data_IF_549846292004
#
_entry.id   IF_549846292004
#
_cell.length_a   1.000
_cell.length_b   1.000
_cell.length_c   1.000
_cell.angle_alpha   90.00
_cell.angle_beta   90.00
_cell.angle_gamma   90.00
#
_symmetry.space_group_name_H-M   'P 1'
#
loop_
_entity.id
_entity.type
_entity.pdbx_description
1 polymer ?
#
# COMPACT_ATOMS: atom_id res chain seq x y z
N UNK A 1 12.07 18.12 -30.39
CA UNK A 1 11.43 18.13 -29.28
C UNK A 1 10.05 17.88 -28.81
N UNK A 2 8.81 18.62 -29.33
CA UNK A 2 7.76 18.89 -29.33
C UNK A 2 7.46 17.56 -29.84
N UNK A 3 7.95 16.80 -30.89
CA UNK A 3 7.39 15.81 -31.61
C UNK A 3 8.26 14.06 -30.45
N UNK A 4 9.07 14.36 -30.15
CA UNK A 4 9.53 13.36 -28.94
C UNK A 4 8.62 13.24 -27.71
N UNK A 5 8.27 14.39 -27.51
CA UNK A 5 6.90 14.68 -26.35
C UNK A 5 6.05 14.05 -26.14
N UNK A 6 5.46 14.18 -27.59
CA UNK A 6 4.06 13.84 -28.03
C UNK A 6 4.11 12.01 -27.88
N UNK A 7 5.19 11.92 -28.49
CA UNK A 7 5.63 10.33 -28.90
C UNK A 7 5.54 9.49 -27.40
N UNK A 8 6.37 9.96 -26.90
CA UNK A 8 6.23 9.54 -25.51
C UNK A 8 5.04 9.58 -24.45
N UNK A 9 4.46 10.75 -24.47
CA UNK A 9 3.09 11.04 -23.68
C UNK A 9 1.81 10.07 -24.51
N UNK A 10 2.13 9.23 -26.17
CA UNK A 10 1.26 8.43 -26.72
C UNK A 10 1.64 7.15 -25.85
N UNK A 11 2.52 6.66 -25.81
CA UNK A 11 3.50 5.33 -25.02
C UNK A 11 3.20 5.66 -23.47
N UNK A 12 3.22 6.34 -22.85
CA UNK A 12 2.68 6.49 -21.48
C UNK A 12 1.51 6.04 -21.33
N UNK A 13 0.04 6.59 -22.34
CA UNK A 13 -1.02 5.81 -22.24
C UNK A 13 -0.92 4.50 -22.93
N UNK A 14 -0.12 3.88 -23.45
CA UNK A 14 -0.48 2.43 -23.92
C UNK A 14 0.33 1.37 -22.63
N UNK A 15 1.15 1.91 -21.85
CA UNK A 15 1.73 1.35 -20.73
C UNK A 15 0.97 0.54 -19.97
N UNK A 16 0.89 -1.06 -19.85
CA UNK A 16 -0.12 -1.96 -19.66
C UNK A 16 0.22 -1.97 -17.67
N UNK A 17 1.39 -1.27 -17.13
CA UNK A 17 1.65 -1.16 -15.87
C UNK A 17 3.04 0.07 -15.97
N UNK A 18 3.35 0.62 -14.75
CA UNK A 18 4.15 1.48 -14.17
C UNK A 18 5.79 0.69 -14.41
N UNK A 19 5.65 -0.42 -14.09
CA UNK A 19 6.79 -1.41 -13.92
C UNK A 19 7.31 -1.40 -15.91
N UNK A 20 6.70 -1.84 -16.75
CA UNK A 20 6.72 -2.32 -17.91
C UNK A 20 7.41 -0.75 -18.91
N UNK A 21 6.91 0.34 -17.86
CA UNK A 21 7.05 1.65 -18.86
C UNK A 21 7.91 2.17 -18.36
N UNK A 22 9.00 1.86 -17.15
CA UNK A 22 10.13 1.92 -16.19
C UNK A 22 11.50 1.12 -16.89
N UNK A 23 10.99 0.15 -17.15
CA UNK A 23 11.83 -0.97 -17.81
C UNK A 23 12.00 -0.76 -19.15
N UNK A 24 11.21 0.33 -19.79
CA UNK A 24 10.98 0.59 -21.75
C UNK A 24 12.65 1.41 -21.36
N UNK A 25 13.42 1.03 -22.91
CA UNK A 25 14.90 1.56 -23.12
C UNK A 25 14.21 2.83 -23.59
N UNK A 26 13.59 3.15 -24.02
CA UNK A 26 12.81 4.59 -24.32
C UNK A 26 12.05 5.49 -23.81
N UNK A 27 12.30 5.41 -22.58
CA UNK A 27 11.91 6.11 -21.65
C UNK A 27 13.18 7.25 -20.83
N UNK A 28 13.20 7.79 -21.43
CA UNK A 28 14.05 9.30 -21.35
C UNK A 28 14.13 10.33 -20.22
N UNK A 29 12.80 10.61 -19.94
CA UNK A 29 12.02 11.57 -19.08
C UNK A 29 10.68 10.57 -18.71
N UNK A 30 10.78 11.39 -17.32
CA UNK A 30 9.20 11.10 -16.98
C UNK A 30 8.06 11.89 -17.75
N UNK A 31 6.76 10.61 -18.23
CA UNK A 31 6.03 11.89 -18.90
C UNK A 31 4.93 12.78 -17.99
N UNK A 32 4.72 13.69 -19.35
CA UNK A 32 3.72 14.51 -18.17
C UNK A 32 2.65 14.26 -17.85
N UNK A 33 2.28 13.62 -17.90
CA UNK A 33 0.97 12.41 -17.60
C UNK A 33 1.49 11.83 -16.39
N UNK A 34 2.07 12.12 -15.54
CA UNK A 34 2.82 11.69 -14.26
C UNK A 34 3.96 12.29 -13.34
N UNK A 35 3.56 13.50 -14.17
CA UNK A 35 4.69 15.18 -13.61
C UNK A 35 3.52 15.27 -12.43
N UNK A 36 4.54 15.25 -11.44
CA UNK A 36 4.14 15.96 -9.84
C UNK A 36 5.81 16.47 -9.11
N UNK A 37 5.00 18.05 -8.64
CA UNK A 37 5.81 18.93 -8.51
C UNK A 37 5.65 18.99 -7.13
N UNK A 38 6.85 18.30 -5.94
CA UNK A 38 6.35 18.80 -4.51
C UNK A 38 6.75 19.99 -4.15
N UNK A 39 5.92 20.86 -3.49
CA UNK A 39 6.14 22.47 -3.20
C UNK A 39 6.97 22.22 -2.22
N UNK A 40 8.29 23.14 -1.89
CA UNK A 40 9.68 23.22 -1.29
C UNK A 40 9.25 23.71 -0.02
N UNK A 41 7.96 24.17 0.47
CA UNK A 41 7.57 25.16 1.64
C UNK A 41 6.67 23.38 2.30
N UNK A 42 6.51 22.37 1.57
CA UNK A 42 5.85 21.35 1.88
C UNK A 42 6.78 20.41 2.25
N UNK A 43 7.80 20.64 2.29
CA UNK A 43 9.26 19.38 2.84
C UNK A 43 9.47 19.41 3.95
N UNK A 44 9.16 18.60 4.95
CA UNK A 44 9.54 18.12 6.29
C UNK A 44 11.18 18.06 6.28
N UNK A 45 11.85 18.26 6.90
CA UNK A 45 12.72 18.30 7.60
C UNK A 45 13.24 16.71 8.10
N UNK A 46 13.69 15.85 7.33
CA UNK A 46 13.18 14.63 7.51
C UNK A 46 14.70 14.37 8.91
N UNK A 47 15.06 14.79 10.01
CA UNK A 47 15.81 14.86 10.66
C UNK A 47 15.38 15.23 12.09
N UNK A 48 14.26 16.79 11.96
CA UNK A 48 13.21 17.27 13.01
C UNK A 48 12.97 15.70 13.58
N UNK A 49 13.43 16.37 14.87
CA UNK A 49 13.09 15.15 16.54
C UNK A 49 11.52 15.27 16.62
N UNK A 50 10.88 16.95 16.17
CA UNK A 50 8.92 16.47 16.36
C UNK A 50 8.80 15.29 15.70
N UNK A 51 9.29 15.16 14.30
CA UNK A 51 8.40 13.88 13.60
C UNK A 51 9.31 12.62 13.34
N UNK A 52 9.95 12.31 15.23
CA UNK A 52 10.56 11.06 14.97
C UNK A 52 9.30 10.13 15.42
N UNK A 53 9.22 9.26 14.71
CA UNK A 53 8.01 8.00 15.18
C UNK A 53 8.28 6.83 16.43
N UNK A 54 7.93 7.18 16.90
CA UNK A 54 7.59 6.37 18.45
C UNK A 54 7.91 4.77 18.20
N UNK A 55 8.65 4.17 18.73
CA UNK A 55 8.55 2.85 18.90
C UNK A 55 8.16 1.97 20.10
N UNK A 56 7.18 1.25 19.55
CA UNK A 56 6.42 0.26 20.61
C UNK A 56 6.39 -0.80 20.80
N UNK A 57 7.01 -1.31 22.20
CA UNK A 57 7.36 -3.15 21.95
C UNK A 57 5.79 -3.78 22.40
N UNK A 58 5.09 -3.99 21.48
CA UNK A 58 4.51 -5.07 21.83
C UNK A 58 4.09 -6.10 22.82
N UNK A 59 5.36 -6.49 23.19
CA UNK A 59 5.25 -7.65 24.29
C UNK A 59 5.12 -6.39 25.76
N UNK A 60 5.21 -5.14 25.80
CA UNK A 60 5.28 -4.38 26.97
C UNK A 60 3.91 -3.59 27.12
N UNK A 61 2.90 -3.45 26.22
CA UNK A 61 0.90 -2.91 26.04
C UNK A 61 0.42 -2.67 27.39
N UNK A 62 0.92 -3.30 28.00
CA UNK A 62 -0.38 -3.63 28.98
C UNK A 62 0.63 -2.54 30.16
N UNK A 63 1.84 -1.72 30.15
CA UNK A 63 2.55 -1.34 30.82
C UNK A 63 3.15 0.04 30.94
N UNK A 64 2.37 0.66 30.04
CA UNK A 64 2.69 2.46 29.54
C UNK A 64 1.71 3.11 29.18
N UNK A 65 2.35 4.33 29.53
CA UNK A 65 1.26 5.81 29.18
C UNK A 65 1.00 5.69 27.72
N UNK A 66 0.46 6.49 27.20
CA UNK A 66 0.05 6.79 25.64
C UNK A 66 0.98 7.49 25.51
N UNK A 67 2.33 7.65 24.60
CA UNK A 67 2.81 8.34 23.92
C UNK A 67 1.79 9.11 22.65
N UNK A 68 1.11 10.65 22.66
CA UNK A 68 0.52 11.32 21.54
C UNK A 68 1.08 11.16 20.31
N UNK A 69 1.09 10.07 19.84
CA UNK A 69 1.36 10.00 18.05
C UNK A 69 0.89 9.22 17.58
N UNK A 70 -0.06 10.13 16.21
CA UNK A 70 -0.88 9.32 15.36
C UNK A 70 0.38 8.58 14.65
N UNK A 71 1.19 8.15 14.73
CA UNK A 71 2.04 6.80 13.77
C UNK A 71 3.18 6.10 14.76
N UNK A 72 2.73 4.64 14.95
CA UNK A 72 3.90 4.16 15.40
C UNK A 72 4.39 3.24 14.85
N UNK A 73 5.80 2.48 15.46
CA UNK A 73 6.82 1.47 14.73
C UNK A 73 6.49 0.40 15.89
N UNK A 74 5.22 -0.66 15.32
CA UNK A 74 5.40 -2.07 16.20
C UNK A 74 6.83 -2.69 16.37
N UNK A 75 7.00 -3.30 17.29
CA UNK A 75 8.15 -4.42 17.37
C UNK A 75 7.86 -5.31 18.56
N UNK A 76 8.16 -6.51 18.53
CA UNK A 76 7.77 -7.73 18.86
C UNK A 76 6.25 -7.98 18.95
N UNK A 77 5.48 -7.51 17.80
CA UNK A 77 4.17 -7.76 17.44
C UNK A 77 3.70 -9.34 17.18
N UNK A 78 4.90 -10.48 17.06
CA UNK A 78 4.49 -11.69 17.15
C UNK A 78 3.80 -12.04 16.12
N UNK A 79 4.12 -11.30 14.71
CA UNK A 79 3.93 -11.86 13.44
C UNK A 79 5.53 -12.39 13.31
N UNK A 80 5.48 -13.96 12.85
CA UNK A 80 6.65 -14.52 12.25
C UNK A 80 7.34 -13.32 10.82
N UNK A 81 8.73 -13.27 11.15
CA UNK A 81 9.53 -12.55 10.24
C UNK A 81 9.93 -13.66 9.10
N UNK A 82 9.91 -14.95 8.71
CA UNK A 82 9.67 -15.77 7.58
C UNK A 82 8.14 -15.82 7.03
N UNK A 83 7.05 -15.04 8.03
CA UNK A 83 5.44 -15.03 7.30
C UNK A 83 5.54 -13.51 6.34
N UNK A 84 6.24 -12.38 6.98
CA UNK A 84 6.33 -11.40 6.27
C UNK A 84 7.56 -11.38 5.05
N UNK A 85 8.39 -11.57 5.37
CA UNK A 85 8.98 -12.13 3.80
C UNK A 85 8.78 -12.45 2.67
N UNK A 86 8.07 -13.99 2.98
CA UNK A 86 7.32 -15.14 2.23
C UNK A 86 5.97 -13.81 1.98
N UNK A 87 5.49 -12.89 2.52
CA UNK A 87 4.12 -12.16 2.01
C UNK A 87 5.13 -10.81 0.82
N UNK A 88 6.21 -10.40 1.50
CA UNK A 88 6.80 -9.44 0.57
C UNK A 88 7.14 -10.72 -1.27
N UNK A 89 7.78 -11.55 -0.54
CA UNK A 89 7.89 -12.59 -1.96
C UNK A 89 7.21 -12.69 -2.80
N UNK A 90 5.76 -13.11 -2.14
CA UNK A 90 4.69 -13.23 -3.01
C UNK A 90 4.23 -12.54 -3.82
N UNK A 91 4.02 -11.35 -3.19
CA UNK A 91 3.45 -9.50 -4.01
C UNK A 91 4.56 -9.78 -4.91
N UNK A 92 5.86 -9.26 -4.86
CA UNK A 92 7.20 -9.54 -5.84
C UNK A 92 6.77 -10.43 -6.98
N UNK A 93 6.61 -11.50 -6.43
CA UNK A 93 6.14 -12.94 -7.95
C UNK A 93 4.77 -12.53 -8.41
N UNK A 94 3.87 -11.73 -7.88
CA UNK A 94 2.98 -11.08 -8.89
C UNK A 94 3.14 -9.99 -9.56
N UNK A 95 3.80 -9.45 -9.40
CA UNK A 95 4.27 -7.80 -9.99
C UNK A 95 5.32 -8.23 -10.92
N UNK A 96 5.78 -9.20 -11.21
CA UNK A 96 6.81 -10.17 -11.77
C UNK A 96 5.93 -11.11 -12.91
N UNK A 97 4.76 -11.53 -12.80
CA UNK A 97 4.35 -11.70 -13.75
C UNK A 97 4.15 -11.11 -15.43
N UNK A 98 3.88 -11.75 -16.46
CA UNK A 98 3.79 -11.39 -17.45
C UNK A 98 2.17 -9.88 -17.73
N UNK A 99 2.37 -9.37 -18.16
CA UNK A 99 1.45 -8.28 -18.45
C UNK A 99 0.08 -8.75 -18.43
N UNK A 100 -0.05 -9.84 -19.35
CA UNK A 100 -1.12 -10.58 -19.61
C UNK A 100 -1.53 -11.45 -18.56
N UNK A 101 -0.99 -11.69 -18.19
CA UNK A 101 -1.96 -12.77 -16.81
C UNK A 101 -2.05 -11.40 -15.85
N UNK A 102 -1.14 -10.54 -15.51
CA UNK A 102 -2.11 -9.42 -14.30
C UNK A 102 -3.21 -8.80 -14.76
N UNK A 103 -3.33 -8.68 -16.23
CA UNK A 103 -4.23 -7.85 -16.94
C UNK A 103 -5.44 -8.47 -16.49
N UNK A 104 -5.57 -10.04 -16.29
CA UNK A 104 -6.93 -10.83 -15.90
C UNK A 104 -7.20 -10.37 -14.28
N UNK A 105 -6.56 -9.70 -14.15
CA UNK A 105 -6.83 -8.92 -12.44
C UNK A 105 -7.21 -7.36 -12.47
N UNK A 106 -7.16 -6.45 -13.80
CA UNK A 106 -7.64 -5.58 -13.75
C UNK A 106 -8.91 -4.58 -13.47
N UNK A 107 -8.75 -3.26 -12.89
CA UNK A 107 -10.16 -2.62 -12.11
C UNK A 107 -11.23 -3.17 -13.26
N UNK A 108 -12.77 -3.43 -13.08
CA UNK A 108 -13.90 -3.65 -13.83
C UNK A 108 -13.92 -5.11 -14.38
N UNK A 109 -13.20 -5.72 -14.01
CA UNK A 109 -13.43 -7.14 -14.47
C UNK A 109 -14.10 -8.07 -13.26
N UNK A 110 -14.10 -7.71 -12.44
CA UNK A 110 -15.07 -8.11 -11.07
C UNK A 110 -15.61 -7.44 -10.45
N UNK A 111 -17.18 -7.69 -10.82
CA UNK A 111 -18.26 -7.67 -10.76
C UNK A 111 -18.77 -7.18 -8.99
N UNK A 112 -17.82 -7.95 -8.28
CA UNK A 112 -18.05 -7.44 -6.52
C UNK A 112 -17.00 -6.23 -6.29
N UNK A 113 -15.62 -5.95 -6.97
CA UNK A 113 -14.91 -5.09 -6.63
C UNK A 113 -14.33 -5.64 -5.83
N UNK A 114 -13.86 -6.92 -5.45
CA UNK A 114 -13.42 -7.74 -4.58
C UNK A 114 -11.34 -7.68 -4.27
N UNK A 115 -11.29 -7.35 -5.71
CA UNK A 115 -9.89 -7.50 -6.32
C UNK A 115 -9.92 -6.47 -6.95
N UNK A 116 -8.63 -5.80 -7.19
CA UNK A 116 -8.16 -4.09 -7.73
C UNK A 116 -6.74 -4.48 -8.27
N UNK A 117 -6.66 -4.58 -9.49
CA UNK A 117 -5.38 -4.29 -9.65
C UNK A 117 -5.23 -2.83 -11.08
N UNK A 118 -4.21 -1.90 -10.90
CA UNK A 118 -3.97 -1.17 -11.79
C UNK A 118 -2.63 0.05 -11.73
N UNK A 119 -2.20 0.77 -12.27
CA UNK A 119 -1.56 2.08 -11.96
C UNK A 119 -1.75 3.38 -11.30
N UNK A 120 -3.05 3.79 -11.40
CA UNK A 120 -3.74 4.85 -10.65
C UNK A 120 -5.37 4.75 -10.49
N UNK A 121 -5.46 5.20 -9.44
CA UNK A 121 -6.72 5.04 -8.89
C UNK A 121 -8.12 5.39 -9.75
N UNK A 122 -8.13 6.50 -9.93
CA UNK A 122 -9.20 6.94 -10.99
C UNK A 122 -8.67 8.58 -12.18
N UNK A 123 -8.78 8.32 -13.09
CA UNK A 123 -8.12 9.00 -14.06
C UNK A 123 -9.20 10.13 -14.65
N UNK A 124 -10.19 9.92 -13.72
CA UNK A 124 -11.10 11.08 -14.03
C UNK A 124 -10.81 12.21 -12.85
N UNK A 125 -10.89 11.84 -11.66
CA UNK A 125 -10.47 12.43 -10.45
C UNK A 125 -8.73 13.24 -9.96
N UNK A 126 -7.89 12.19 -10.86
CA UNK A 126 -6.64 12.20 -10.59
C UNK A 126 -6.08 13.30 -11.53
N UNK A 127 -5.36 14.88 -10.86
CA UNK A 127 -4.74 15.66 -11.58
C UNK A 127 -3.51 15.08 -12.28
N UNK A 128 -2.82 14.07 -12.16
CA UNK A 128 -1.79 13.29 -12.39
C UNK A 128 -2.31 11.83 -12.13
N UNK A 129 -0.81 11.11 -13.06
CA UNK A 129 -0.97 9.62 -12.83
C UNK A 129 0.23 9.34 -11.28
N UNK A 130 0.01 8.40 -11.24
CA UNK A 130 0.83 7.65 -10.14
C UNK A 130 1.95 7.02 -10.55
N UNK A 131 3.52 7.27 -9.99
CA UNK A 131 4.44 6.34 -10.04
C UNK A 131 4.37 5.28 -9.26
N UNK A 132 3.32 3.91 -9.68
CA UNK A 132 3.00 3.08 -8.75
C UNK A 132 2.32 2.09 -9.44
N UNK A 133 2.84 0.61 -9.52
CA UNK A 133 1.49 -0.41 -9.65
C UNK A 133 1.16 -0.65 -8.31
N UNK A 134 -0.52 -0.96 -8.34
CA UNK A 134 -0.96 -1.71 -7.23
C UNK A 134 -1.99 -2.61 -7.51
N UNK A 135 -2.04 -3.19 -6.50
CA UNK A 135 -3.29 -4.05 -6.58
C UNK A 135 -3.99 -3.91 -5.12
N UNK A 136 -5.34 -4.42 -4.87
CA UNK A 136 -6.16 -4.37 -4.11
C UNK A 136 -6.70 -5.74 -3.45
N UNK A 137 -7.27 -6.41 -2.33
CA UNK A 137 -8.05 -7.95 -2.54
C UNK A 137 -8.58 -7.03 -0.63
N UNK A 138 -9.73 -7.87 -0.44
CA UNK A 138 -10.46 -8.16 0.52
C UNK A 138 -10.13 -9.26 1.03
N UNK A 139 -9.84 -9.56 2.65
CA UNK A 139 -9.58 -10.55 3.43
C UNK A 139 -10.25 -10.58 4.58
N UNK A 140 -11.25 -9.86 4.70
CA UNK A 140 -12.07 -10.43 5.84
C UNK A 140 -13.16 -9.47 5.34
N UNK A 141 -14.58 -9.77 5.88
CA UNK A 141 -15.25 -10.78 6.24
C UNK A 141 -14.65 -11.91 5.96
N UNK A 142 -15.14 -11.88 4.14
CA UNK A 142 -15.18 -13.17 3.42
C UNK A 142 -13.65 -12.69 3.07
N UNK A 143 -12.39 -14.06 2.91
CA UNK A 143 -11.51 -14.50 2.22
C UNK A 143 -11.65 -14.39 0.86
N UNK A 144 -10.60 -13.02 0.29
CA UNK A 144 -10.56 -13.50 -1.19
C UNK A 144 -8.76 -13.33 -1.04
N UNK A 145 -8.06 -14.10 -2.57
CA UNK A 145 -7.41 -13.90 -2.61
C UNK A 145 -7.21 -13.71 -4.27
N UNK A 146 -5.71 -13.52 -5.20
CA UNK A 146 -4.87 -13.75 -6.08
C UNK A 146 -5.27 -15.52 -6.23
N UNK A 147 -4.83 -15.95 -7.36
CA UNK A 147 -4.85 -17.66 -8.22
C UNK A 147 -3.40 -17.56 -8.21
N UNK A 148 -2.68 -16.46 -8.68
CA UNK A 148 -1.31 -16.45 -8.76
C UNK A 148 -0.47 -15.10 -8.53
N UNK A 149 0.40 -15.37 -7.83
CA UNK A 149 1.41 -16.58 -7.76
C UNK A 149 0.92 -17.84 -7.00
N UNK A 150 1.06 -18.78 -6.94
CA UNK A 150 0.47 -20.33 -6.72
C UNK A 150 0.42 -20.30 -4.86
N UNK A 151 1.70 -19.49 -4.53
CA UNK A 151 1.88 -19.49 -2.80
C UNK A 151 1.09 -17.93 -2.60
N UNK A 152 0.15 -17.46 -3.20
CA UNK A 152 -0.27 -16.41 -2.71
C UNK A 152 -1.17 -16.21 -1.75
N UNK A 153 -2.43 -17.42 -2.15
CA UNK A 153 -3.56 -16.89 -1.07
C UNK A 153 -3.03 -18.01 0.44
N UNK A 154 -2.26 -18.84 0.25
CA UNK A 154 -2.04 -19.29 1.77
C UNK A 154 -1.09 -18.28 2.36
N UNK A 155 -0.35 -17.65 1.74
CA UNK A 155 0.28 -16.78 2.62
C UNK A 155 -0.17 -15.48 2.91
N UNK A 156 -1.12 -15.15 1.97
CA UNK A 156 -1.78 -13.32 2.32
C UNK A 156 -2.91 -13.99 3.37
N UNK A 157 -3.57 -15.18 3.02
CA UNK A 157 -4.62 -15.81 4.36
C UNK A 157 -4.09 -15.85 5.84
N UNK A 158 -2.88 -16.21 6.47
CA UNK A 158 -2.32 -16.84 6.90
C UNK A 158 -1.61 -15.17 7.50
N UNK A 159 -0.95 -14.33 6.52
CA UNK A 159 -0.44 -12.89 6.89
C UNK A 159 -1.96 -11.91 7.49
N UNK A 160 -2.81 -12.11 6.44
CA UNK A 160 -4.03 -11.02 7.03
C UNK A 160 -4.35 -11.27 8.46
N UNK A 161 -4.24 -12.63 9.06
CA UNK A 161 -4.69 -13.41 10.16
C UNK A 161 -4.47 -13.04 11.49
N UNK A 162 -3.04 -12.68 10.95
CA UNK A 162 -2.21 -12.37 12.02
C UNK A 162 -1.65 -10.80 12.13
N UNK A 163 -2.08 -9.67 10.92
CA UNK A 163 -1.68 -8.49 11.17
C UNK A 163 -3.70 -8.28 11.80
N UNK A 164 -4.53 -8.75 11.66
CA UNK A 164 -5.61 -8.32 12.31
C UNK A 164 -5.57 -8.42 13.60
N UNK A 165 -4.80 -9.71 14.52
CA UNK A 165 -4.40 -9.92 15.71
C UNK A 165 -3.69 -9.07 16.52
N UNK A 166 -2.79 -8.22 15.73
CA UNK A 166 -2.05 -7.14 15.78
C UNK A 166 -3.12 -6.14 15.83
N UNK A 167 -3.87 -5.73 15.10
CA UNK A 167 -4.55 -4.30 15.17
C UNK A 167 -5.75 -5.12 15.74
N UNK A 168 -6.50 -5.96 16.65
CA UNK A 168 -7.44 -5.79 17.51
C UNK A 168 -6.37 -5.55 18.75
N UNK A 169 -4.92 -5.97 19.09
CA UNK A 169 -4.18 -5.96 20.31
C UNK A 169 -4.54 -4.43 20.27
N UNK A 170 -3.70 -3.42 19.51
CA UNK A 170 -3.59 -2.04 19.41
C UNK A 170 -4.74 -0.91 19.77
N UNK A 171 -5.91 -1.67 19.12
CA UNK A 171 -7.09 -1.39 19.76
C UNK A 171 -7.61 -1.35 21.02
N UNK A 172 -7.10 -3.06 21.52
CA UNK A 172 -7.61 -3.01 22.81
C UNK A 172 -6.91 -2.06 23.85
N UNK A 173 -5.44 -2.13 23.90
CA UNK A 173 -4.60 -1.32 24.59
C UNK A 173 -4.59 0.39 24.16
N UNK A 174 -5.11 0.80 22.98
CA UNK A 174 -6.14 2.30 22.95
C UNK A 174 -7.02 2.08 24.38
N UNK A 175 -8.00 1.75 23.75
CA UNK A 175 -9.03 1.77 25.00
C UNK A 175 -8.93 1.57 26.48
N UNK A 176 -7.53 0.48 26.39
CA UNK A 176 -7.68 1.16 28.33
C UNK A 176 -6.88 1.90 28.53
N UNK A 177 -6.09 2.62 27.57
CA UNK A 177 -5.13 3.96 27.37
C UNK A 177 -6.20 5.01 27.76
N UNK A 178 -7.29 5.23 27.46
CA UNK A 178 -8.42 6.17 27.46
C UNK A 178 -9.45 5.79 28.42
N UNK A 179 -8.57 4.84 29.67
CA UNK A 179 -9.36 4.26 30.88
C UNK A 179 -10.70 3.80 30.44
N UNK A 180 -11.30 3.05 28.98
CA UNK A 180 -12.34 2.92 29.16
C UNK A 180 -12.04 1.05 28.83
N UNK A 181 -13.17 0.17 29.27
CA UNK A 181 -12.75 -1.41 28.90
C UNK A 181 -12.10 -1.85 28.04
N UNK A 182 -11.80 -2.97 27.65
CA UNK A 182 -10.15 -2.96 26.89
C UNK A 182 -11.63 -3.96 25.84
N UNK A 183 -12.25 -4.29 25.17
CA UNK A 183 -12.95 -4.25 24.17
C UNK A 183 -13.98 -3.16 23.80
N UNK A 184 -14.16 -1.78 24.55
CA UNK A 184 -15.14 -0.92 24.48
C UNK A 184 -14.82 0.08 23.02
N UNK A 185 -13.84 0.48 22.49
CA UNK A 185 -13.55 0.23 20.88
C UNK A 185 -13.95 -0.92 20.12
N UNK A 186 -13.84 -2.03 20.03
CA UNK A 186 -13.55 -2.91 19.46
C UNK A 186 -15.40 -3.13 19.10
N UNK A 187 -16.39 -3.17 20.25
CA UNK A 187 -17.57 -3.08 20.24
C UNK A 187 -18.21 -1.62 19.57
N UNK A 188 -17.93 -0.85 19.64
CA UNK A 188 -17.94 0.57 19.50
C UNK A 188 -18.02 0.82 17.93
N UNK A 189 -16.79 0.00 17.49
CA UNK A 189 -16.76 0.20 15.55
C UNK A 189 -17.52 -1.24 15.45
N UNK A 190 -17.78 -1.99 16.02
CA UNK A 190 -18.60 -3.17 15.11
C UNK A 190 -17.73 -4.47 14.84
N UNK A 191 -15.95 -4.21 15.01
CA UNK A 191 -14.82 -4.54 14.39
C UNK A 191 -15.17 -5.84 13.75
N UNK A 192 -15.93 -6.90 14.42
CA UNK A 192 -16.66 -8.16 13.89
C UNK A 192 -17.17 -8.16 12.73
N UNK A 193 -17.74 -6.91 11.78
CA UNK A 193 -18.07 -6.95 10.85
C UNK A 193 -17.06 -5.83 9.88
N UNK A 194 -16.35 -5.94 10.55
CA UNK A 194 -14.92 -4.60 9.66
C UNK A 194 -14.74 -5.36 8.77
N UNK A 195 -14.16 -4.30 7.65
CA UNK A 195 -13.51 -5.03 6.23
C UNK A 195 -11.84 -4.30 6.80
N UNK A 196 -11.01 -5.66 6.10
CA UNK A 196 -9.90 -5.55 5.85
C UNK A 196 -9.52 -5.62 4.14
N UNK A 197 -9.02 -4.68 4.10
CA UNK A 197 -8.09 -4.74 2.68
C UNK A 197 -6.54 -5.05 2.36
N UNK A 198 -6.03 -5.91 2.09
CA UNK A 198 -5.07 -6.21 1.71
C UNK A 198 -4.51 -5.03 0.88
N UNK A 199 -2.95 -4.54 0.98
CA UNK A 199 -2.97 -4.05 -0.25
C UNK A 199 -1.45 -3.99 -0.68
N UNK A 200 -0.89 -4.06 -1.62
CA UNK A 200 0.75 -4.37 -2.33
C UNK A 200 1.11 -3.01 -3.36
N UNK A 201 2.02 -2.49 -3.01
CA UNK A 201 2.10 -1.27 -4.13
C UNK A 201 3.48 -1.81 -4.26
N UNK A 202 3.92 -1.51 -5.84
CA UNK A 202 5.21 -1.80 -6.25
C UNK A 202 5.49 -0.44 -6.86
N UNK A 203 6.87 0.13 -6.22
CA UNK A 203 7.50 1.33 -6.87
C UNK A 203 8.37 0.99 -7.72
N UNK A 204 8.41 1.06 -8.76
CA UNK A 204 9.37 0.69 -10.57
C UNK A 204 10.64 1.97 -10.01
N UNK A 205 12.09 1.92 -10.23
CA UNK A 205 13.02 3.15 -10.18
C UNK A 205 12.38 4.11 -10.99
N UNK A 206 12.26 5.35 -10.95
CA UNK A 206 12.36 6.50 -11.03
C UNK A 206 13.39 7.07 -11.66
N UNK A 207 13.23 7.52 -13.17
CA UNK A 207 14.57 8.78 -13.40
C UNK A 207 15.07 9.63 -13.39
N UNK A 208 13.56 10.31 -12.79
CA UNK A 208 13.58 12.01 -12.03
C UNK A 208 12.52 11.57 -10.90
N UNK A 209 12.71 11.17 -9.90
CA UNK A 209 12.06 11.17 -8.52
C UNK A 209 11.39 12.53 -8.06
N UNK A 210 12.03 13.89 -8.32
CA UNK A 210 11.38 15.00 -8.32
C UNK A 210 10.56 15.76 -8.95
N UNK A 211 9.75 14.68 -10.09
CA UNK A 211 9.05 15.02 -11.03
C UNK A 211 7.95 13.64 -10.57
N UNK A 212 8.10 13.18 -10.43
CA UNK A 212 7.04 11.94 -10.20
C UNK A 212 6.60 11.34 -8.60
N UNK A 213 5.33 10.85 -8.43
CA UNK A 213 5.41 10.35 -6.88
C UNK A 213 4.43 9.28 -6.81
N UNK A 214 4.62 8.49 -5.83
CA UNK A 214 3.70 6.67 -5.89
C UNK A 214 2.62 7.52 -5.36
N UNK A 215 2.30 8.14 -3.91
CA UNK A 215 1.50 8.03 -3.13
C UNK A 215 1.31 9.89 -2.92
N UNK A 216 0.83 10.10 -3.04
CA UNK A 216 0.23 11.75 -3.02
C UNK A 216 -0.01 12.05 -1.32
N UNK A 217 0.20 13.20 -0.75
CA UNK A 217 -0.18 13.33 0.57
C UNK A 217 -1.68 13.23 0.60
N UNK A 218 -1.92 12.46 1.55
CA UNK A 218 -3.72 12.14 2.05
C UNK A 218 -3.64 11.90 3.17
N UNK A 219 -4.83 13.26 4.02
CA UNK A 219 -5.30 12.94 5.35
C UNK A 219 -6.79 11.25 6.20
#
# INVERSE_FOLDING_TARGET
>A
MAEVAAAQSTEALKATSIKSLAESPALNSVPSAYGFTINPNDEADPNDPEFAIPIIDMSLLTSGSPEHSYIINAINHGVPESLMKAMIEACHGFFGLPDEEKNEFKSGNDVLEMFKYGTSYNLTLDKFLLWRDFFKVRVHPEFYSLYKPACFSEVSMEFSKRAREVALEITRAISESLGLGPNYIHNAMNMDRGIQMLAANYYPPCSQPEHAIGIPPSH
#
